data_IF_487639633864
#
_entry.id   IF_487639633864
#
_cell.length_a   1.000
_cell.length_b   1.000
_cell.length_c   1.000
_cell.angle_alpha   90.00
_cell.angle_beta   90.00
_cell.angle_gamma   90.00
#
_symmetry.space_group_name_H-M   'P 1'
#
loop_
_entity.id
_entity.type
_entity.pdbx_description
1 polymer ?
#
# COMPACT_ATOMS: atom_id res chain seq x y z
N UNK A 1 -5.27 -6.28 22.91
CA UNK A 1 -5.36 -5.55 21.84
C UNK A 1 -7.08 -4.97 22.13
N UNK A 2 -6.92 -3.49 21.84
CA UNK A 2 -8.28 -2.84 21.72
C UNK A 2 -8.50 -3.43 20.36
N UNK A 3 -10.00 -4.05 20.16
CA UNK A 3 -10.44 -4.69 19.51
C UNK A 3 -11.26 -3.91 18.42
N UNK A 4 -11.20 -2.62 18.53
CA UNK A 4 -11.79 -2.00 17.65
C UNK A 4 -11.00 -0.52 17.24
N UNK A 5 -10.67 -0.18 16.16
CA UNK A 5 -10.18 0.98 15.36
C UNK A 5 -10.91 2.16 15.61
N UNK A 6 -11.48 3.08 16.73
CA UNK A 6 -11.95 4.06 16.85
C UNK A 6 -11.76 5.61 16.26
N UNK A 7 -12.26 5.35 15.07
CA UNK A 7 -11.59 6.48 14.41
C UNK A 7 -12.97 7.93 15.00
N UNK A 8 -12.27 9.18 15.02
CA UNK A 8 -13.36 10.36 14.76
C UNK A 8 -13.96 10.47 13.75
N UNK A 9 -15.52 10.62 14.00
CA UNK A 9 -16.45 10.66 12.92
C UNK A 9 -16.40 11.63 11.65
N UNK A 10 -15.43 12.37 12.06
CA UNK A 10 -15.11 13.86 10.80
C UNK A 10 -14.01 14.09 10.64
N UNK A 11 -12.69 13.00 11.18
CA UNK A 11 -11.19 12.90 11.44
C UNK A 11 -10.95 13.77 10.41
N UNK A 12 -10.13 14.45 10.15
CA UNK A 12 -9.31 14.61 8.55
C UNK A 12 -8.33 13.42 8.37
N UNK A 13 -8.24 13.59 6.89
CA UNK A 13 -7.23 12.77 6.22
C UNK A 13 -6.06 12.64 6.95
N UNK A 14 -5.31 13.75 7.17
CA UNK A 14 -4.28 13.84 8.11
C UNK A 14 -4.06 13.25 9.16
N UNK A 15 -5.03 13.34 10.20
CA UNK A 15 -5.35 13.19 11.61
C UNK A 15 -5.58 11.69 11.60
N UNK A 16 -6.22 11.20 10.84
CA UNK A 16 -6.66 9.62 10.83
C UNK A 16 -5.37 8.83 10.73
N UNK A 17 -4.48 9.68 10.02
CA UNK A 17 -2.92 8.97 9.71
C UNK A 17 -2.45 8.86 10.69
N UNK A 18 -2.45 9.78 11.82
CA UNK A 18 -1.90 10.17 12.97
C UNK A 18 -2.03 9.63 14.05
N UNK A 19 -3.46 8.44 14.11
CA UNK A 19 -4.19 7.92 14.75
C UNK A 19 -3.99 6.56 14.40
N UNK A 20 -3.73 6.35 13.35
CA UNK A 20 -3.77 4.97 12.79
C UNK A 20 -1.81 4.02 13.17
N UNK A 21 -1.05 4.90 12.55
CA UNK A 21 -0.07 5.32 12.53
C UNK A 21 0.35 4.23 13.61
N UNK A 22 0.59 4.98 14.76
CA UNK A 22 0.52 3.89 16.39
C UNK A 22 0.05 2.65 16.63
N UNK A 23 -1.11 2.42 16.52
CA UNK A 23 -1.79 1.27 15.68
C UNK A 23 -0.71 0.40 14.96
N UNK A 24 -1.00 0.40 13.96
CA UNK A 24 -0.49 -0.24 13.08
C UNK A 24 1.21 -0.65 13.66
N UNK A 25 1.93 0.26 14.30
CA UNK A 25 3.17 -0.07 15.29
C UNK A 25 3.07 -1.59 15.82
N UNK A 26 2.21 -0.75 17.05
CA UNK A 26 1.22 -1.71 17.95
C UNK A 26 1.65 -3.23 17.21
N UNK A 27 0.54 -3.61 16.31
CA UNK A 27 0.04 -4.36 15.66
C UNK A 27 1.03 -5.36 15.09
N UNK A 28 1.95 -4.68 14.48
CA UNK A 28 2.94 -5.64 13.43
C UNK A 28 4.25 -5.52 14.34
N UNK A 29 4.17 -5.22 15.62
CA UNK A 29 5.52 -5.39 16.73
C UNK A 29 5.05 -6.53 17.35
N UNK A 30 4.02 -7.39 17.23
CA UNK A 30 3.78 -8.91 17.87
C UNK A 30 3.91 -9.99 16.84
N UNK A 31 4.51 -9.61 15.54
CA UNK A 31 4.76 -10.90 14.64
C UNK A 31 5.66 -10.27 13.69
N UNK A 32 6.80 -11.27 13.71
CA UNK A 32 7.69 -11.25 12.34
C UNK A 32 7.24 -11.53 10.99
N UNK A 33 6.31 -12.01 11.18
CA UNK A 33 5.64 -12.83 10.17
C UNK A 33 4.93 -11.72 9.02
N UNK A 34 5.98 -11.58 7.78
CA UNK A 34 5.19 -10.63 6.66
C UNK A 34 4.12 -10.23 6.62
N UNK A 35 3.57 -11.75 6.15
CA UNK A 35 2.18 -11.62 5.77
C UNK A 35 1.11 -11.54 6.71
N UNK A 36 1.47 -11.69 7.64
CA UNK A 36 0.56 -11.42 8.95
C UNK A 36 0.31 -10.24 9.24
N UNK A 37 1.76 -9.15 9.28
CA UNK A 37 1.57 -8.02 9.13
C UNK A 37 1.30 -7.19 7.99
N UNK A 38 1.23 -7.61 6.78
CA UNK A 38 0.62 -6.47 5.36
C UNK A 38 -0.97 -6.82 5.81
N UNK A 39 -1.70 -7.78 5.96
CA UNK A 39 -2.67 -8.35 5.82
C UNK A 39 -3.20 -7.55 7.20
N UNK A 40 -3.07 -7.27 8.39
CA UNK A 40 -3.39 -6.35 9.36
C UNK A 40 -3.31 -5.20 8.73
N UNK A 41 -1.99 -4.73 8.19
CA UNK A 41 -1.71 -3.19 7.53
C UNK A 41 -2.90 -2.54 6.48
N UNK A 42 -3.22 -3.84 5.37
CA UNK A 42 -4.41 -3.74 4.60
C UNK A 42 -5.80 -3.65 5.84
N UNK A 43 -6.06 -4.29 6.84
CA UNK A 43 -7.05 -4.23 7.08
C UNK A 43 -7.46 -3.02 7.88
N UNK A 44 -6.27 -2.13 8.62
CA UNK A 44 -6.27 -1.13 9.37
C UNK A 44 -6.28 0.18 8.49
N UNK A 45 -5.98 -0.03 7.20
CA UNK A 45 -6.18 1.25 6.11
C UNK A 45 -7.61 1.21 5.42
N UNK A 46 -8.09 -0.16 5.20
CA UNK A 46 -9.32 -0.22 4.47
C UNK A 46 -10.23 -0.05 5.40
N UNK A 47 -10.50 -0.08 6.85
CA UNK A 47 -11.50 0.45 8.30
C UNK A 47 -10.87 1.97 8.21
N UNK A 48 -10.23 2.62 7.80
CA UNK A 48 -9.54 3.91 8.43
C UNK A 48 -9.83 5.01 6.88
N UNK A 49 -10.11 4.35 5.80
CA UNK A 49 -10.41 4.89 4.75
C UNK A 49 -11.38 4.95 3.56
N UNK A 50 -11.75 3.58 3.95
CA UNK A 50 -12.91 3.19 2.99
C UNK A 50 -11.91 2.91 1.59
N UNK A 51 -10.94 2.99 1.61
CA UNK A 51 -10.10 2.93 -0.08
C UNK A 51 -11.39 1.94 -0.83
N UNK A 52 -11.29 1.82 -1.88
CA UNK A 52 -11.85 0.94 -3.14
C UNK A 52 -11.19 0.04 -2.63
N UNK A 53 -9.83 -0.38 -3.07
CA UNK A 53 -8.92 -1.39 -3.14
C UNK A 53 -8.04 -0.62 -2.07
N UNK A 54 -7.09 -1.66 -1.48
CA UNK A 54 -6.11 -1.17 -0.59
C UNK A 54 -5.10 -2.46 -0.64
N UNK A 55 -4.19 -2.93 -0.65
CA UNK A 55 -3.44 -3.97 -0.54
C UNK A 55 -1.43 -3.97 -1.38
N UNK A 56 -1.06 -5.36 -1.23
CA UNK A 56 0.50 -5.25 -1.69
C UNK A 56 0.77 -5.92 -2.83
N UNK A 57 1.33 -5.78 -3.38
CA UNK A 57 2.41 -6.67 -4.21
C UNK A 57 3.76 -7.07 -3.94
N UNK A 58 3.80 -8.16 -3.75
CA UNK A 58 5.40 -8.67 -3.21
C UNK A 58 6.47 -8.98 -4.66
N UNK A 59 7.17 -8.92 -4.80
CA UNK A 59 8.65 -9.66 -5.01
C UNK A 59 9.00 -10.95 -4.97
N UNK A 60 8.40 -11.77 -5.10
CA UNK A 60 8.42 -13.18 -5.11
C UNK A 60 9.63 -13.93 -5.87
N UNK A 61 9.24 -13.34 -7.02
CA UNK A 61 10.33 -13.98 -8.29
C UNK A 61 11.20 -12.55 -9.04
N UNK A 62 11.94 -13.18 -9.60
CA UNK A 62 12.71 -11.80 -10.52
C UNK A 62 11.84 -10.93 -11.25
N UNK A 63 11.91 -9.42 -10.78
CA UNK A 63 11.40 -8.83 -11.67
C UNK A 63 9.80 -8.59 -12.43
N UNK A 64 8.98 -9.15 -11.04
CA UNK A 64 7.63 -9.46 -10.87
C UNK A 64 7.18 -9.41 -9.68
N UNK A 65 6.02 -8.71 -9.66
CA UNK A 65 4.95 -8.35 -8.82
C UNK A 65 3.77 -9.22 -8.68
N UNK A 66 4.10 -10.09 -7.34
CA UNK A 66 3.14 -11.63 -7.07
C UNK A 66 1.56 -10.42 -6.46
N UNK A 67 0.79 -10.49 -6.58
CA UNK A 67 -0.73 -10.50 -5.50
C UNK A 67 0.25 -10.63 -4.23
N UNK A 68 0.08 -10.24 -2.90
CA UNK A 68 -0.20 -10.36 -1.81
C UNK A 68 -1.15 -10.23 -0.72
N UNK A 69 -1.61 -10.12 0.41
CA UNK A 69 -2.75 -9.70 1.14
C UNK A 69 -3.22 -8.07 0.80
N UNK A 70 -4.27 -7.97 0.45
CA UNK A 70 -5.71 -6.78 -0.08
C UNK A 70 -6.89 -7.19 0.62
N UNK A 71 -7.46 -5.76 0.68
CA UNK A 71 -8.59 -6.19 0.24
C UNK A 71 -9.47 -5.01 -0.13
N UNK A 72 -10.64 -5.59 -1.25
CA UNK A 72 -11.18 -5.12 -2.55
C UNK A 72 -11.59 -6.52 -3.03
N UNK A 73 -12.39 -5.72 -4.21
CA UNK A 73 -12.05 -6.77 -5.14
C UNK A 73 -11.02 -7.39 -5.63
N UNK A 74 -11.68 -8.99 -6.70
CA UNK A 74 -10.40 -9.27 -7.28
C UNK A 74 -9.25 -8.68 -8.12
N UNK A 75 -7.95 -9.21 -8.11
CA UNK A 75 -7.07 -8.02 -8.78
C UNK A 75 -6.51 -9.20 -9.63
N UNK A 76 -5.66 -8.35 -10.81
CA UNK A 76 -4.50 -9.35 -10.99
C UNK A 76 -3.34 -9.81 -10.50
N UNK A 77 -3.17 -10.83 -10.82
CA UNK A 77 -2.51 -12.01 -9.77
C UNK A 77 -0.75 -11.34 -9.62
N UNK A 78 -0.50 -11.11 -11.26
CA UNK A 78 0.68 -11.29 -11.44
C UNK A 78 1.81 -9.62 -12.34
N UNK A 79 2.42 -8.88 -12.04
CA UNK A 79 2.33 -7.44 -12.70
C UNK A 79 4.27 -7.67 -12.98
N UNK A 80 4.66 -7.25 -14.17
CA UNK A 80 5.68 -7.23 -14.98
C UNK A 80 6.41 -5.93 -14.27
N UNK A 81 7.74 -5.83 -13.82
CA UNK A 81 8.31 -4.41 -13.42
C UNK A 81 8.29 -3.55 -14.74
N UNK A 82 7.92 -2.46 -15.27
CA UNK A 82 7.73 -1.53 -16.02
C UNK A 82 6.27 -1.57 -16.39
N UNK A 83 5.25 -2.52 -16.02
CA UNK A 83 4.05 -2.26 -16.18
C UNK A 83 2.94 -2.12 -15.57
N UNK A 84 2.20 -0.66 -16.09
CA UNK A 84 1.25 -0.55 -15.83
C UNK A 84 1.82 0.36 -13.83
N UNK A 85 0.95 1.08 -13.35
CA UNK A 85 1.42 2.00 -12.34
C UNK A 85 2.59 1.05 -10.99
N UNK A 86 1.82 0.09 -10.83
CA UNK A 86 2.62 -0.87 -9.87
C UNK A 86 4.06 -1.28 -10.61
N UNK A 87 3.80 -1.84 -11.87
CA UNK A 87 5.02 -2.06 -12.34
C UNK A 87 6.17 -0.71 -12.37
N UNK A 88 5.77 0.28 -12.98
CA UNK A 88 6.27 1.76 -12.88
C UNK A 88 7.29 1.67 -11.56
N UNK A 89 5.92 2.10 -10.63
CA UNK A 89 6.69 2.54 -8.84
C UNK A 89 7.92 1.10 -8.90
N UNK A 90 6.98 0.56 -8.48
CA UNK A 90 8.67 -1.08 -8.71
C UNK A 90 10.03 -1.00 -9.16
N UNK A 91 9.93 -0.51 -10.28
CA UNK A 91 11.13 -0.10 -10.92
C UNK A 91 11.63 1.16 -11.33
N UNK A 92 11.27 1.79 -11.00
CA UNK A 92 11.53 3.53 -10.54
C UNK A 92 12.24 3.75 -9.07
N UNK A 93 11.61 2.63 -8.34
CA UNK A 93 12.03 2.63 -7.00
C UNK A 93 11.54 4.19 -6.50
N UNK A 94 10.04 4.66 -6.43
CA UNK A 94 9.58 5.73 -6.39
C UNK A 94 8.17 5.52 -6.53
N UNK A 95 7.57 6.26 -5.30
CA UNK A 95 6.20 6.42 -5.40
C UNK A 95 4.98 7.27 -6.50
N UNK A 96 4.04 6.39 -6.93
CA UNK A 96 3.73 6.93 -8.23
C UNK A 96 2.38 8.07 -7.59
N UNK A 97 1.84 8.99 -7.74
CA UNK A 97 0.53 9.26 -7.80
C UNK A 97 -0.45 9.58 -8.89
N UNK A 98 -1.57 8.76 -9.16
CA UNK A 98 -2.08 9.06 -10.09
C UNK A 98 -3.86 9.70 -10.45
N UNK A 99 -3.84 10.48 -11.01
CA UNK A 99 -5.15 11.22 -10.45
C UNK A 99 -6.12 10.71 -11.18
N UNK A 100 -5.81 10.63 -12.54
CA UNK A 100 -6.76 10.16 -13.51
C UNK A 100 -6.19 8.88 -14.15
N UNK A 101 -6.65 7.38 -13.84
CA UNK A 101 -5.83 5.83 -14.45
C UNK A 101 -6.16 5.66 -15.61
N UNK A 102 -6.94 6.50 -16.60
CA UNK A 102 -6.90 6.39 -17.79
C UNK A 102 -6.56 7.15 -18.85
N UNK A 103 -5.85 8.08 -17.87
CA UNK A 103 -4.71 9.42 -18.79
C UNK A 103 -3.50 8.52 -18.38
N UNK A 104 -2.89 7.34 -17.14
CA UNK A 104 -1.70 7.08 -17.58
C UNK A 104 -1.06 6.17 -18.77
N UNK A 105 0.09 6.94 -18.93
CA UNK A 105 0.67 6.04 -20.20
C UNK A 105 1.01 4.24 -19.54
N UNK A 106 0.62 3.66 -20.52
CA UNK A 106 0.89 1.91 -20.53
C UNK A 106 -0.82 1.42 -18.64
N UNK A 107 -1.09 2.20 -18.68
CA UNK A 107 -2.26 1.49 -17.83
C UNK A 107 -2.99 0.28 -18.02
N UNK A 108 -2.84 -0.56 -17.38
CA UNK A 108 -3.21 -1.70 -17.34
C UNK A 108 -3.97 -1.87 -16.14
N UNK A 109 -5.74 -2.19 -16.71
CA UNK A 109 -6.42 -1.68 -15.88
C UNK A 109 -7.05 -3.05 -15.19
N UNK A 110 -6.94 -3.47 -14.12
CA UNK A 110 -7.07 -4.69 -13.72
C UNK A 110 -8.45 -4.23 -12.96
N UNK A 111 -9.30 -3.19 -12.63
CA UNK A 111 -10.30 -2.66 -12.53
C UNK A 111 -10.90 -1.84 -13.18
N UNK A 112 -12.29 -2.17 -13.29
CA UNK A 112 -12.62 -1.03 -14.35
C UNK A 112 -13.60 0.74 -13.30
N UNK A 113 -13.52 0.38 -12.50
CA UNK A 113 -14.21 0.60 -11.51
C UNK A 113 -13.07 1.97 -10.46
N UNK A 114 -11.98 1.60 -10.95
CA UNK A 114 -10.38 2.50 -10.11
C UNK A 114 -10.45 4.16 -11.21
N UNK A 115 -10.24 5.18 -10.80
CA UNK A 115 -10.25 5.91 -11.17
C UNK A 115 -8.80 6.97 -10.85
N UNK A 116 -8.91 6.87 -9.31
CA UNK A 116 -7.07 7.19 -8.98
C UNK A 116 -6.32 6.00 -8.25
N UNK A 117 -4.92 5.99 -8.22
CA UNK A 117 -4.28 5.34 -8.00
C UNK A 117 -3.15 5.86 -7.58
N UNK A 118 -2.55 5.71 -6.08
CA UNK A 118 -1.31 5.70 -5.36
C UNK A 118 -0.52 4.26 -5.43
N UNK A 119 0.60 4.38 -5.73
CA UNK A 119 1.79 3.14 -5.41
C UNK A 119 2.93 3.32 -4.42
N UNK A 120 3.23 2.47 -3.65
CA UNK A 120 4.54 3.25 -2.61
C UNK A 120 5.47 2.01 -2.75
N UNK A 121 6.62 1.88 -3.44
CA UNK A 121 7.28 0.97 -3.58
C UNK A 121 8.37 0.62 -1.51
N UNK A 122 7.99 -0.36 -1.47
CA UNK A 122 8.92 -0.61 -0.13
C UNK A 122 10.64 -1.07 -1.02
N UNK A 123 11.49 -0.34 -0.59
CA UNK A 123 12.93 -0.19 -1.34
C UNK A 123 13.55 -0.95 -0.12
N UNK A 124 14.47 -2.50 -0.51
CA UNK A 124 15.39 -2.53 0.45
C UNK A 124 16.81 -2.99 0.05
N UNK A 125 17.95 -2.59 0.20
CA UNK A 125 19.15 -2.80 -0.22
C UNK A 125 19.22 -2.72 -2.01
N UNK A 126 18.75 -1.79 -1.91
CA UNK A 126 18.72 -0.86 -3.54
C UNK A 126 17.46 -1.79 -4.88
N UNK A 127 16.43 -2.69 -4.27
CA UNK A 127 15.90 -3.53 -4.37
C UNK A 127 14.69 -3.51 -4.38
N UNK A 128 13.09 -2.89 -4.82
CA UNK A 128 11.86 -3.35 -4.60
C UNK A 128 11.67 -4.85 -3.98
N UNK A 129 10.86 -4.82 -2.65
CA UNK A 129 10.46 -6.09 -2.19
C UNK A 129 9.26 -6.39 -2.35
N UNK A 130 8.49 -5.03 -2.17
CA UNK A 130 7.04 -4.88 -2.60
C UNK A 130 6.49 -3.50 -2.61
N UNK A 131 5.16 -2.92 -3.10
CA UNK A 131 4.36 -1.92 -3.16
C UNK A 131 3.22 -2.25 -2.90
N UNK A 132 2.90 -1.25 -2.21
CA UNK A 132 1.41 -0.94 -1.67
C UNK A 132 1.10 -0.23 -2.63
N UNK A 133 -0.34 -0.47 -2.86
CA UNK A 133 -1.51 -0.22 -4.17
C UNK A 133 -2.87 0.26 -3.38
N UNK A 134 -2.96 1.34 -3.52
CA UNK A 134 -4.35 1.76 -3.36
C UNK A 134 -5.33 2.58 -4.14
N UNK A 135 -6.10 2.13 -4.55
CA UNK A 135 -6.92 2.93 -5.78
C UNK A 135 -8.26 3.23 -5.12
N UNK A 136 -8.85 4.38 -5.78
CA UNK A 136 -10.05 4.94 -5.40
C UNK A 136 -11.34 5.42 -6.67
N UNK A 137 -12.50 4.94 -6.37
CA UNK A 137 -13.73 5.28 -7.26
C UNK A 137 -13.45 7.01 -7.68
N UNK A 138 -13.36 7.71 -7.29
CA UNK A 138 -13.10 9.05 -7.64
C UNK A 138 -11.48 9.31 -7.68
N UNK A 139 -11.94 10.36 -8.88
CA UNK A 139 -10.58 11.06 -9.15
C UNK A 139 -9.94 11.74 -8.30
N UNK A 140 -8.12 11.86 -8.38
CA UNK A 140 -7.54 12.88 -7.55
C UNK A 140 -7.65 12.51 -6.41
N UNK A 141 -8.37 11.79 -6.07
CA UNK A 141 -8.28 10.74 -4.33
C UNK A 141 -7.25 11.33 -3.26
N UNK A 142 -6.41 10.91 -4.01
CA UNK A 142 -4.45 10.90 -3.45
C UNK A 142 -3.95 12.31 -3.62
N UNK A 143 -2.93 12.21 -2.48
CA UNK A 143 -2.40 13.52 -2.52
C UNK A 143 -0.84 13.55 -1.91
N UNK A 144 -0.46 14.56 -1.72
CA UNK A 144 1.31 14.69 -0.66
C UNK A 144 0.49 14.15 0.47
N UNK A 145 -0.22 14.30 1.09
CA UNK A 145 -0.44 13.72 2.75
C UNK A 145 -0.19 12.23 2.79
N UNK A 146 -1.43 11.93 1.46
CA UNK A 146 -0.89 9.93 1.65
C UNK A 146 0.24 9.45 1.29
N UNK A 147 0.36 10.01 0.26
CA UNK A 147 2.43 9.78 0.17
C UNK A 147 3.19 10.17 1.05
N UNK A 148 3.13 11.17 1.88
CA UNK A 148 3.69 10.98 3.08
C UNK A 148 3.42 10.07 3.99
N UNK A 149 2.37 9.83 4.47
CA UNK A 149 2.21 9.00 5.36
C UNK A 149 2.37 7.24 5.23
N UNK A 150 1.84 6.90 3.97
CA UNK A 150 2.34 5.99 3.18
C UNK A 150 3.79 5.77 3.02
N UNK A 151 4.29 6.88 2.36
CA UNK A 151 5.87 6.26 2.97
C UNK A 151 6.29 5.68 4.51
N UNK A 152 5.48 6.60 5.24
CA UNK A 152 5.73 6.85 6.52
C UNK A 152 5.32 4.70 7.20
N UNK A 153 4.28 4.02 6.64
CA UNK A 153 3.74 3.10 6.69
C UNK A 153 4.83 2.08 6.16
N UNK A 154 5.20 2.26 5.35
CA UNK A 154 6.15 1.43 4.21
C UNK A 154 7.29 1.36 4.91
N UNK A 155 8.23 2.16 5.31
CA UNK A 155 9.26 2.62 6.32
C UNK A 155 8.74 1.53 7.62
N UNK A 156 8.26 1.46 8.41
CA UNK A 156 7.59 0.99 9.45
C UNK A 156 7.49 -1.03 9.28
N UNK A 157 7.15 -1.51 8.22
CA UNK A 157 6.40 -2.62 7.96
C UNK A 157 8.55 -2.98 7.20
N UNK A 158 9.27 -1.65 6.46
CA UNK A 158 10.43 -2.44 6.18
C UNK A 158 11.16 -2.64 7.09
N UNK A 159 11.62 -1.80 8.61
CA UNK A 159 12.18 -1.88 9.93
C UNK A 159 11.67 -2.89 10.52
N UNK A 160 10.45 -3.27 10.36
CA UNK A 160 9.97 -4.89 11.36
C UNK A 160 10.48 -6.15 10.43
N UNK A 161 10.49 -6.05 9.11
CA UNK A 161 10.02 -7.41 8.40
C UNK A 161 11.68 -7.43 7.66
N UNK A 162 12.79 -6.52 7.95
CA UNK A 162 13.58 -6.68 6.71
C UNK A 162 15.03 -6.43 7.50
N UNK A 163 14.76 -5.51 8.15
CA UNK A 163 16.24 -4.61 8.80
C UNK A 163 16.06 -5.73 10.49
N UNK A 164 15.25 -5.77 11.11
CA UNK A 164 15.16 -6.58 12.55
C UNK A 164 15.06 -7.85 12.13
N UNK A 165 14.98 -8.67 11.16
CA UNK A 165 15.40 -10.09 10.99
C UNK A 165 16.79 -10.70 10.94
N UNK A 166 17.80 -10.04 11.63
CA UNK A 166 18.81 -10.56 11.63
C UNK A 166 18.94 -10.17 13.17
N UNK A 167 18.42 -10.11 14.19
CA UNK A 167 18.59 -10.77 15.44
C UNK A 167 17.74 -11.42 16.13
#
# INVERSE_FOLDING_TARGET
MAEQLELPKNARKEETYKIIIPQIKVVISESYDLIANLANVTAILKQAFEFHWVGFYRVIEPQTLILGPFQGLLACVRIPFGSGVCGQAASNQKTILVPDVNQFPGHIACSSLSKSEIVVPLVYKGETKLVLDIDSDKLDAFNAIDQNYLEQIIKIICVRNFLNKNL
#
